data_IF_723765695205
#
_entry.id   IF_723765695205
#
_cell.length_a   1.000
_cell.length_b   1.000
_cell.length_c   1.000
_cell.angle_alpha   90.00
_cell.angle_beta   90.00
_cell.angle_gamma   90.00
#
_symmetry.space_group_name_H-M   'P 1'
#
loop_
_entity.id
_entity.type
_entity.pdbx_description
1 polymer ?
#
# COMPACT_ATOMS: atom_id res chain seq x y z
N UNK A 1 -10.93 -12.08 -1.44
CA UNK A 1 -10.91 -11.42 -0.41
C UNK A 1 -10.65 -9.86 -0.01
N UNK A 2 -11.14 -9.09 0.11
CA UNK A 2 -11.31 -7.48 0.40
C UNK A 2 -10.59 -7.09 0.93
N UNK A 3 -9.37 -6.40 0.34
CA UNK A 3 -8.65 -5.45 1.38
C UNK A 3 -9.64 -3.98 1.78
N UNK A 4 -8.14 -3.51 2.93
CA UNK A 4 -9.10 -3.01 3.04
C UNK A 4 -9.32 -1.49 1.96
N UNK A 5 -8.38 -1.40 1.31
CA UNK A 5 -8.30 -0.29 -0.21
C UNK A 5 -9.34 -0.78 -0.76
N UNK A 6 -10.20 -2.22 -0.85
CA UNK A 6 -10.75 -2.34 -1.95
C UNK A 6 -12.57 -2.44 -1.41
N UNK A 7 -12.49 -2.26 -0.03
CA UNK A 7 -13.90 -1.89 0.83
C UNK A 7 -13.93 -0.60 0.93
N UNK A 8 -13.11 0.61 0.78
CA UNK A 8 -13.23 1.91 0.55
C UNK A 8 -13.66 2.59 -0.77
N UNK A 9 -13.00 1.76 -1.75
CA UNK A 9 -13.27 1.66 -3.09
C UNK A 9 -15.13 1.09 -3.33
N UNK A 10 -15.27 0.07 -2.73
CA UNK A 10 -16.13 -0.26 -2.93
C UNK A 10 -17.30 0.69 -2.51
N UNK A 11 -17.29 0.88 -0.97
CA UNK A 11 -18.10 1.81 -0.27
C UNK A 11 -18.19 3.32 -0.86
N UNK A 12 -17.20 3.56 -1.56
CA UNK A 12 -17.20 5.21 -2.46
C UNK A 12 -18.22 4.87 -3.70
N UNK A 13 -18.00 3.85 -4.30
CA UNK A 13 -18.88 3.46 -5.47
C UNK A 13 -19.92 3.55 -5.12
N UNK A 14 -20.37 2.57 -3.66
CA UNK A 14 -21.91 2.41 -3.64
C UNK A 14 -22.76 4.16 -3.17
N UNK A 15 -21.97 5.42 -2.53
CA UNK A 15 -22.05 6.25 -2.39
C UNK A 15 -22.39 7.61 -3.34
N UNK A 16 -21.58 6.95 -4.75
CA UNK A 16 -22.15 7.39 -6.05
C UNK A 16 -22.76 6.79 -6.92
N UNK A 17 -23.32 5.81 -6.28
CA UNK A 17 -23.84 4.70 -7.22
C UNK A 17 -23.90 4.52 -8.41
N UNK A 18 -21.83 4.16 -8.41
CA UNK A 18 -21.68 3.49 -9.66
C UNK A 18 -20.94 2.21 -9.33
N UNK A 19 -20.91 1.93 -10.93
CA UNK A 19 -20.49 0.31 -10.56
C UNK A 19 -18.63 0.03 -10.71
N UNK A 20 -18.35 -0.87 -10.51
CA UNK A 20 -16.84 -1.06 -11.14
C UNK A 20 -16.52 -0.47 -12.36
N UNK A 21 -17.11 -1.31 -13.26
CA UNK A 21 -17.17 -0.95 -14.78
C UNK A 21 -16.75 0.87 -15.12
N UNK A 22 -17.69 1.37 -14.33
CA UNK A 22 -17.75 2.88 -14.91
C UNK A 22 -16.43 3.19 -14.15
N UNK A 23 -16.31 3.23 -12.99
CA UNK A 23 -15.02 3.60 -12.47
C UNK A 23 -13.74 3.04 -12.64
N UNK A 24 -13.70 1.93 -13.70
CA UNK A 24 -12.54 1.54 -14.14
C UNK A 24 -12.49 2.42 -15.58
N UNK A 25 -13.78 2.57 -16.37
CA UNK A 25 -13.46 3.51 -17.54
C UNK A 25 -12.87 5.20 -17.44
N UNK A 26 -13.68 5.60 -16.25
CA UNK A 26 -13.09 6.81 -15.92
C UNK A 26 -11.83 6.90 -15.39
N UNK A 27 -11.65 6.28 -15.06
CA UNK A 27 -10.01 6.13 -14.31
C UNK A 27 -9.12 5.68 -15.31
N UNK A 28 -9.28 5.06 -16.36
CA UNK A 28 -8.60 4.40 -17.87
C UNK A 28 -7.88 3.59 -17.07
N UNK A 29 -8.31 2.18 -16.64
CA UNK A 29 -8.09 1.61 -16.46
C UNK A 29 -8.84 0.02 -16.63
N UNK A 30 -8.77 -1.10 -16.70
CA UNK A 30 -9.53 -2.43 -17.15
C UNK A 30 -10.16 -2.43 -15.70
N UNK A 31 -11.00 -3.12 -16.17
CA UNK A 31 -12.01 -3.33 -15.13
C UNK A 31 -11.23 -4.44 -14.13
N UNK A 32 -11.02 -5.74 -14.92
CA UNK A 32 -9.99 -7.00 -14.52
C UNK A 32 -8.89 -6.19 -13.47
N UNK A 33 -8.16 -5.27 -14.21
CA UNK A 33 -6.78 -4.70 -12.84
C UNK A 33 -7.24 -4.23 -11.86
N UNK A 34 -8.39 -2.92 -12.22
CA UNK A 34 -8.99 -2.20 -11.21
C UNK A 34 -9.81 -3.25 -9.95
N UNK A 35 -10.32 -4.61 -10.65
CA UNK A 35 -10.82 -5.76 -9.29
C UNK A 35 -9.40 -6.74 -8.93
N UNK A 36 -8.59 -6.42 -9.30
CA UNK A 36 -7.36 -7.31 -9.11
C UNK A 36 -6.99 -6.45 -7.72
N UNK A 37 -6.53 -5.40 -8.27
CA UNK A 37 -6.34 -4.15 -7.11
C UNK A 37 -6.79 -4.18 -5.85
N UNK A 38 -8.48 -4.10 -5.87
CA UNK A 38 -9.14 -4.25 -4.78
C UNK A 38 -9.20 -5.79 -3.93
N UNK A 39 -8.68 -6.82 -4.80
CA UNK A 39 -8.64 -8.00 -3.70
C UNK A 39 -7.57 -8.27 -3.03
N UNK A 40 -6.24 -7.57 -3.93
CA UNK A 40 -5.08 -7.54 -3.61
C UNK A 40 -4.19 -8.31 -4.54
N UNK A 41 -4.95 -9.04 -5.19
CA UNK A 41 -3.74 -9.82 -6.91
C UNK A 41 -3.10 -8.95 -6.95
N UNK A 42 -3.21 -7.75 -7.09
CA UNK A 42 -2.13 -6.53 -7.74
C UNK A 42 -1.95 -5.22 -6.83
N UNK A 43 -0.69 -5.13 -7.30
CA UNK A 43 -0.55 -3.95 -6.22
C UNK A 43 -0.92 -2.81 -6.47
N UNK A 44 -1.34 -2.01 -5.59
CA UNK A 44 -2.42 -0.43 -5.73
C UNK A 44 -0.95 0.16 -6.54
N UNK A 45 -1.17 0.87 -7.81
CA UNK A 45 -0.33 1.78 -8.05
C UNK A 45 -0.39 3.17 -7.12
N UNK A 46 1.52 3.63 -7.35
CA UNK A 46 1.46 4.70 -6.62
C UNK A 46 1.26 6.06 -6.85
N UNK A 47 0.46 6.33 -7.90
CA UNK A 47 -0.38 7.62 -8.15
C UNK A 47 -1.60 7.45 -7.87
N UNK A 48 -1.97 6.17 -7.89
CA UNK A 48 -3.83 5.96 -7.33
C UNK A 48 -4.69 6.84 -6.91
N UNK A 49 -4.03 7.66 -5.95
CA UNK A 49 -4.99 8.27 -5.22
C UNK A 49 -4.90 9.71 -6.00
N UNK A 50 -3.58 10.06 -7.06
CA UNK A 50 -3.68 11.19 -7.98
C UNK A 50 -4.70 11.44 -8.35
N UNK A 51 -4.93 10.30 -9.37
CA UNK A 51 -5.94 9.51 -10.52
C UNK A 51 -7.04 9.77 -10.20
N UNK A 52 -7.41 9.34 -8.96
CA UNK A 52 -8.74 9.30 -8.56
C UNK A 52 -8.99 10.61 -8.23
N UNK A 53 -8.10 11.45 -7.46
CA UNK A 53 -8.71 13.02 -7.01
C UNK A 53 -8.93 13.89 -8.43
N UNK A 54 -8.23 13.41 -9.58
CA UNK A 54 -8.40 13.80 -11.00
C UNK A 54 -9.89 14.18 -11.28
N UNK A 55 -10.37 12.62 -11.53
CA UNK A 55 -11.93 12.48 -11.72
C UNK A 55 -13.23 12.45 -10.76
N UNK A 56 -12.58 12.71 -9.41
CA UNK A 56 -13.77 12.40 -8.17
C UNK A 56 -13.24 13.55 -7.24
N UNK A 57 -14.50 13.99 -6.69
CA UNK A 57 -13.95 15.36 -5.57
C UNK A 57 -13.77 14.57 -4.57
N UNK A 58 -12.99 14.48 -3.87
CA UNK A 58 -12.83 14.10 -2.60
C UNK A 58 -12.82 15.08 -1.49
N UNK A 59 -12.75 14.61 0.06
CA UNK A 59 -12.47 15.97 0.40
C UNK A 59 -11.32 15.30 1.42
N UNK A 60 -11.02 16.29 2.07
CA UNK A 60 -9.52 15.29 3.14
C UNK A 60 -9.99 14.59 3.40
N UNK A 61 -11.18 14.47 4.59
CA UNK A 61 -11.11 13.26 5.47
C UNK A 61 -11.49 12.33 4.58
N UNK A 62 -12.08 12.09 3.35
CA UNK A 62 -11.45 11.05 2.13
C UNK A 62 -10.51 10.43 1.85
N UNK A 63 -9.61 11.43 1.69
CA UNK A 63 -8.40 11.04 1.03
C UNK A 63 -7.29 10.60 2.29
N UNK A 64 -7.65 11.57 3.46
CA UNK A 64 -6.86 10.32 4.93
C UNK A 64 -7.14 9.10 4.82
N UNK A 65 -8.86 8.87 4.88
CA UNK A 65 -9.06 7.59 4.93
C UNK A 65 -8.88 6.61 3.65
N UNK A 66 -8.88 7.40 2.55
CA UNK A 66 -8.13 6.03 1.46
C UNK A 66 -6.73 6.04 1.22
N UNK A 67 -5.76 7.43 1.94
CA UNK A 67 -4.81 6.89 2.43
C UNK A 67 -4.29 5.89 3.58
N UNK A 68 -4.68 6.09 4.70
CA UNK A 68 -5.07 5.15 5.51
C UNK A 68 -5.28 3.44 5.28
N UNK A 69 -6.04 3.17 4.19
CA UNK A 69 -6.96 2.21 3.72
C UNK A 69 -5.29 1.87 2.84
N UNK A 70 -5.55 2.51 2.07
CA UNK A 70 -4.22 2.02 1.28
C UNK A 70 -2.62 1.48 2.06
N UNK A 71 -2.22 1.91 3.36
CA UNK A 71 -1.07 1.91 3.84
C UNK A 71 -1.46 0.56 4.21
N UNK A 72 -2.58 0.51 4.92
CA UNK A 72 -3.10 -1.10 5.71
C UNK A 72 -2.79 -2.09 4.59
N UNK A 73 -3.17 -2.01 3.83
CA UNK A 73 -2.94 -2.91 2.93
C UNK A 73 -1.59 -3.09 2.14
N UNK A 74 -0.93 -2.32 1.90
CA UNK A 74 0.69 -2.39 1.74
C UNK A 74 1.39 -2.87 2.75
N UNK A 75 0.81 -2.57 3.82
CA UNK A 75 0.98 -3.07 5.33
C UNK A 75 1.00 -4.79 5.21
N UNK A 76 -0.31 -5.22 4.79
CA UNK A 76 -0.72 -6.38 5.22
C UNK A 76 0.07 -7.47 3.55
N UNK A 77 0.37 -6.62 2.66
CA UNK A 77 1.27 -7.28 1.28
C UNK A 77 3.18 -7.91 1.84
N UNK A 78 3.10 -6.42 2.23
CA UNK A 78 4.34 -6.92 3.05
C UNK A 78 4.59 -7.94 3.89
N UNK A 79 3.62 -8.33 4.96
CA UNK A 79 3.81 -9.19 5.82
C UNK A 79 3.65 -10.67 4.90
N UNK A 80 2.61 -10.24 3.90
CA UNK A 80 2.64 -12.03 3.10
C UNK A 80 3.65 -12.10 2.79
N UNK A 81 4.36 -11.16 1.98
CA UNK A 81 5.86 -11.10 1.63
C UNK A 81 6.76 -11.49 2.06
N UNK A 82 6.88 -11.09 3.36
CA UNK A 82 7.94 -11.71 4.23
C UNK A 82 8.18 -12.66 4.77
N UNK A 83 7.25 -13.53 4.57
CA UNK A 83 7.02 -15.29 5.10
C UNK A 83 8.39 -15.31 4.35
N UNK A 84 8.98 -15.44 2.98
CA UNK A 84 9.53 -15.76 1.87
C UNK A 84 11.09 -15.08 2.21
N UNK A 85 11.40 -13.76 2.44
CA UNK A 85 12.40 -13.19 2.31
C UNK A 85 12.70 -12.12 3.29
N UNK A 86 12.54 -12.06 4.38
CA UNK A 86 12.84 -11.37 5.67
C UNK A 86 12.82 -12.30 7.02
N UNK A 87 13.89 -13.00 7.41
CA UNK A 87 13.81 -13.83 8.89
C UNK A 87 14.52 -12.93 9.68
N UNK A 88 13.55 -11.66 10.30
CA UNK A 88 14.13 -11.14 10.67
C UNK A 88 13.66 -11.87 12.56
N UNK A 89 14.37 -12.48 12.96
CA UNK A 89 14.39 -12.80 14.36
C UNK A 89 14.44 -11.51 15.29
N UNK A 90 13.36 -11.45 15.32
CA UNK A 90 13.07 -10.21 16.44
C UNK A 90 11.72 -10.74 17.02
N UNK A 91 11.92 -10.55 18.49
CA UNK A 91 11.46 -11.54 19.75
C UNK A 91 9.57 -10.40 19.65
N UNK A 92 10.08 -9.42 19.58
CA UNK A 92 9.29 -8.00 19.84
C UNK A 92 8.08 -7.73 18.51
N UNK A 93 6.97 -8.04 18.95
CA UNK A 93 6.18 -7.51 17.67
C UNK A 93 5.95 -5.87 17.63
N UNK A 94 6.64 -5.44 18.66
CA UNK A 94 6.40 -3.31 17.79
C UNK A 94 7.54 -3.79 16.93
N UNK A 95 8.69 -4.42 17.54
CA UNK A 95 9.71 -4.23 16.62
C UNK A 95 9.77 -4.36 15.19
N UNK A 96 8.75 -5.97 15.17
CA UNK A 96 8.52 -5.77 13.75
C UNK A 96 7.93 -5.28 12.37
N UNK A 97 6.64 -4.76 13.30
CA UNK A 97 5.96 -3.62 13.09
C UNK A 97 6.87 -2.77 11.80
N UNK A 98 7.92 -1.95 13.12
CA UNK A 98 8.55 -0.86 12.72
C UNK A 98 9.63 -1.66 11.73
N UNK A 99 9.68 -2.66 11.52
CA UNK A 99 10.95 -3.44 10.39
C UNK A 99 9.89 -3.16 9.31
N UNK A 100 8.61 -3.71 9.10
CA UNK A 100 7.88 -3.54 8.13
C UNK A 100 8.12 -1.81 7.41
N UNK A 101 7.34 -0.98 8.05
CA UNK A 101 7.26 0.14 7.99
C UNK A 101 9.01 0.48 7.71
N UNK A 102 9.57 0.29 7.86
CA UNK A 102 10.92 0.83 7.49
C UNK A 102 11.53 0.07 6.07
N UNK A 103 10.92 -1.03 5.88
CA UNK A 103 11.28 -1.83 4.85
C UNK A 103 10.28 -1.36 3.68
N UNK A 104 9.49 -0.64 3.91
CA UNK A 104 8.44 0.21 2.81
C UNK A 104 8.65 1.34 2.51
N UNK A 105 9.10 2.05 3.77
CA UNK A 105 10.06 3.72 3.30
C UNK A 105 11.37 3.95 3.02
N UNK A 106 12.04 2.22 2.87
CA UNK A 106 13.64 2.17 2.25
C UNK A 106 13.91 3.09 0.74
N UNK A 107 12.53 3.03 0.13
CA UNK A 107 12.56 3.28 -1.51
C UNK A 107 12.41 4.38 -1.42
N UNK A 108 11.79 5.40 -0.72
CA UNK A 108 11.61 6.65 -0.74
C UNK A 108 12.25 7.55 -0.30
N UNK A 109 13.68 6.87 0.41
CA UNK A 109 14.78 7.35 0.73
C UNK A 109 16.29 7.77 -0.31
N UNK A 110 16.91 8.13 -0.20
CA UNK A 110 17.88 9.00 -0.96
C UNK A 110 18.54 7.76 -0.94
N UNK A 111 19.66 7.62 -2.06
CA UNK A 111 20.64 6.53 -2.10
C UNK A 111 21.35 6.48 -1.21
N UNK A 112 22.41 7.93 -0.48
CA UNK A 112 22.92 8.12 0.30
C UNK A 112 22.24 7.41 1.72
N UNK A 113 20.72 7.62 2.13
CA UNK A 113 20.20 7.43 3.06
C UNK A 113 20.30 5.60 3.29
N UNK A 114 19.78 5.49 1.77
CA UNK A 114 19.38 3.86 2.03
C UNK A 114 21.05 3.27 2.23
N UNK A 115 21.93 3.81 1.78
CA UNK A 115 23.52 2.97 2.10
C UNK A 115 23.65 3.51 3.50
N UNK A 116 23.76 4.52 4.10
CA UNK A 116 23.96 4.62 5.50
C UNK A 116 23.28 3.25 5.90
N UNK A 117 21.81 3.02 6.29
CA UNK A 117 21.14 2.14 6.58
C UNK A 117 21.58 0.69 6.03
N UNK A 118 22.42 0.65 5.07
CA UNK A 118 22.46 -0.86 5.16
C UNK A 118 23.75 -1.04 5.30
N UNK A 119 24.55 -0.34 6.19
CA UNK A 119 25.88 -0.33 6.78
C UNK A 119 25.83 -0.45 8.51
N UNK A 120 24.80 0.23 8.47
CA UNK A 120 24.24 -0.18 9.90
C UNK A 120 24.26 -1.05 10.28
N UNK A 121 23.03 -2.29 9.26
CA UNK A 121 22.47 -3.14 9.35
C UNK A 121 23.41 -4.10 9.25
N UNK A 122 24.53 -3.90 8.34
CA UNK A 122 25.60 -5.09 7.89
C UNK A 122 26.65 -4.96 9.01
N UNK A 123 26.72 -3.82 9.60
CA UNK A 123 27.91 -3.57 11.18
C UNK A 123 27.51 -4.58 12.08
N UNK A 124 25.84 -4.83 12.19
CA UNK A 124 25.14 -5.56 13.16
C UNK A 124 25.15 -7.21 13.20
N UNK A 125 25.57 -7.30 12.06
CA UNK A 125 25.49 -8.88 11.59
C UNK A 125 26.68 -9.14 11.93
N UNK A 126 27.83 -8.34 11.91
CA UNK A 126 29.43 -9.01 11.83
C UNK A 126 29.72 -9.25 13.34
N UNK A 127 28.72 -8.70 14.38
CA UNK A 127 29.18 -8.56 15.69
C UNK A 127 28.24 -10.02 16.19
#
# INVERSE_FOLDING_TARGET
MNTEFGKWLKTFRIMLGIKLYDMSKTLELSSSFLSAIETGKKSIPVNFIDRLVKHYPLSKEQISALENAIEKTREEELKSKDKVHIKIDVPNAEIQSLAYSFARRINELTDEQQKAIKEILENKTDD
#
